data_IF_242724623673
#
_entry.id   IF_242724623673
#
_cell.length_a   1.000
_cell.length_b   1.000
_cell.length_c   1.000
_cell.angle_alpha   90.00
_cell.angle_beta   90.00
_cell.angle_gamma   90.00
#
_symmetry.space_group_name_H-M   'P 1'
#
loop_
_entity.id
_entity.type
_entity.pdbx_description
1 polymer ?
#
# COMPACT_ATOMS: atom_id res chain seq x y z
N UNK A 1 -22.15 1.38 26.64
CA UNK A 1 -22.67 2.99 27.69
C UNK A 1 -22.99 3.92 26.60
N UNK A 2 -23.75 4.92 26.45
CA UNK A 2 -24.52 5.75 26.13
C UNK A 2 -24.18 6.80 24.97
N UNK A 3 -24.27 7.52 23.88
CA UNK A 3 -23.84 7.99 23.05
C UNK A 3 -24.05 9.64 23.28
N UNK A 4 -24.74 9.64 25.02
CA UNK A 4 -24.53 11.23 25.27
C UNK A 4 -23.37 11.68 25.89
N UNK A 5 -22.01 10.71 26.34
CA UNK A 5 -20.71 11.54 26.53
C UNK A 5 -20.03 11.54 25.87
N UNK A 6 -20.18 11.34 24.60
CA UNK A 6 -19.89 11.62 23.19
C UNK A 6 -19.49 12.99 22.60
N UNK A 7 -20.74 13.84 23.12
CA UNK A 7 -20.77 15.38 22.96
C UNK A 7 -20.08 16.23 23.73
N UNK A 8 -20.07 15.41 24.81
CA UNK A 8 -19.08 16.30 25.94
C UNK A 8 -17.91 17.08 25.53
N UNK A 9 -17.23 15.89 24.48
CA UNK A 9 -15.50 15.95 24.75
C UNK A 9 -15.17 17.09 23.52
N UNK A 10 -16.27 16.75 22.80
CA UNK A 10 -16.19 17.73 21.50
C UNK A 10 -16.60 19.46 21.87
N UNK A 11 -17.16 19.46 23.08
CA UNK A 11 -17.71 20.17 23.82
C UNK A 11 -16.14 21.26 24.41
N UNK A 12 -15.38 20.74 24.96
CA UNK A 12 -14.53 21.58 25.52
C UNK A 12 -13.12 22.20 25.33
N UNK A 13 -12.76 21.06 23.91
CA UNK A 13 -11.73 21.04 22.74
C UNK A 13 -12.14 22.81 21.79
N UNK A 14 -13.29 23.09 21.84
CA UNK A 14 -13.78 23.61 21.12
C UNK A 14 -13.88 25.77 21.82
N UNK A 15 -13.87 25.50 22.63
CA UNK A 15 -13.77 26.76 23.72
C UNK A 15 -12.96 27.47 23.45
N UNK A 16 -11.78 27.57 22.71
CA UNK A 16 -10.37 28.42 22.38
C UNK A 16 -9.89 28.68 21.54
N UNK A 17 -11.09 28.74 20.02
CA UNK A 17 -10.94 28.92 18.99
C UNK A 17 -11.76 29.80 18.45
N UNK A 18 -11.83 31.29 17.67
CA UNK A 18 -12.65 31.83 17.26
C UNK A 18 -13.62 32.14 16.65
N UNK A 19 -14.88 32.33 16.88
CA UNK A 19 -16.53 32.33 16.69
C UNK A 19 -16.73 31.62 15.22
N UNK A 20 -15.61 32.37 14.17
CA UNK A 20 -15.76 32.57 12.62
C UNK A 20 -15.75 31.24 12.46
N UNK A 21 -15.00 30.59 12.97
CA UNK A 21 -14.00 29.12 12.40
C UNK A 21 -15.37 28.14 12.73
N UNK A 22 -16.20 28.28 13.40
CA UNK A 22 -17.40 27.35 14.27
C UNK A 22 -17.85 27.10 12.71
N UNK A 23 -18.60 28.62 12.50
CA UNK A 23 -19.49 28.58 11.97
C UNK A 23 -19.21 28.42 10.44
N UNK A 24 -17.97 28.36 10.20
CA UNK A 24 -17.75 27.95 9.01
C UNK A 24 -17.47 26.64 8.31
N UNK A 25 -17.36 25.63 10.08
CA UNK A 25 -17.16 23.99 10.04
C UNK A 25 -18.24 23.57 9.82
N UNK A 26 -19.60 24.76 10.75
CA UNK A 26 -20.55 23.97 10.58
C UNK A 26 -21.61 23.85 9.26
N UNK A 27 -21.11 25.65 8.59
CA UNK A 27 -21.86 25.30 7.23
C UNK A 27 -21.71 24.17 6.22
N UNK A 28 -20.19 24.17 6.12
CA UNK A 28 -19.46 22.92 4.95
C UNK A 28 -20.17 21.50 5.72
N UNK A 29 -20.62 21.45 6.86
CA UNK A 29 -21.22 20.23 7.13
C UNK A 29 -22.50 19.79 6.99
N UNK A 30 -22.83 20.83 7.49
CA UNK A 30 -24.62 21.19 6.37
C UNK A 30 -24.97 20.97 5.30
N UNK A 31 -23.63 21.53 4.80
CA UNK A 31 -23.46 21.55 3.10
C UNK A 31 -23.26 20.05 2.60
N UNK A 32 -22.29 18.93 3.33
CA UNK A 32 -22.02 18.03 3.25
C UNK A 32 -23.48 17.21 3.28
N UNK A 33 -24.29 17.08 4.46
CA UNK A 33 -25.46 16.80 4.21
C UNK A 33 -26.66 16.22 3.96
N UNK A 34 -26.62 17.77 3.17
CA UNK A 34 -27.59 18.11 2.56
C UNK A 34 -27.68 17.75 1.22
N UNK A 35 -26.67 17.52 0.48
CA UNK A 35 -26.59 16.62 -1.01
C UNK A 35 -27.35 15.61 -1.45
N UNK A 36 -28.37 15.72 -2.18
CA UNK A 36 -29.28 14.68 -2.38
C UNK A 36 -28.29 13.36 -2.82
N UNK A 37 -28.08 11.96 -2.61
CA UNK A 37 -27.81 11.20 -2.92
C UNK A 37 -28.33 10.88 -4.50
N UNK A 38 -27.47 10.99 -5.93
CA UNK A 38 -27.59 9.86 -6.64
C UNK A 38 -27.78 8.87 -6.65
N UNK A 39 -28.87 8.21 -7.10
CA UNK A 39 -28.88 6.79 -7.10
C UNK A 39 -28.28 6.33 -8.59
N UNK A 40 -27.14 5.27 -8.37
CA UNK A 40 -27.21 5.13 -10.29
C UNK A 40 -27.87 3.72 -10.63
N UNK A 41 -28.70 4.43 -11.47
CA UNK A 41 -29.17 3.35 -12.75
C UNK A 41 -28.31 2.49 -13.34
N UNK A 42 -27.95 1.41 -12.64
CA UNK A 42 -26.79 0.52 -14.10
C UNK A 42 -28.06 0.43 -15.04
N UNK A 43 -27.98 0.52 -15.88
CA UNK A 43 -29.10 0.09 -17.60
C UNK A 43 -28.16 -1.39 -18.06
N UNK A 44 -29.11 -2.37 -17.49
CA UNK A 44 -28.54 -3.58 -18.09
C UNK A 44 -28.51 -3.51 -19.51
N UNK A 45 -27.11 -3.81 -19.76
CA UNK A 45 -26.78 -4.25 -21.10
C UNK A 45 -26.91 -5.94 -21.20
N UNK A 46 -27.42 -6.04 -22.11
CA UNK A 46 -28.33 -7.56 -23.28
C UNK A 46 -27.06 -7.90 -23.03
N UNK A 47 -26.76 -9.55 -22.98
CA UNK A 47 -25.66 -10.20 -23.53
C UNK A 47 -25.79 -10.90 -24.78
N UNK A 48 -24.95 -9.95 -25.46
CA UNK A 48 -24.85 -10.34 -27.06
C UNK A 48 -24.77 -12.39 -27.15
N UNK A 49 -25.28 -13.13 -28.04
CA UNK A 49 -25.83 -14.37 -27.89
C UNK A 49 -23.99 -14.49 -28.65
N UNK A 50 -22.91 -15.38 -28.35
CA UNK A 50 -22.12 -15.94 -28.96
C UNK A 50 -22.45 -17.30 -29.98
N UNK A 51 -22.38 -17.40 -30.99
CA UNK A 51 -22.67 -18.22 -31.72
C UNK A 51 -21.54 -19.67 -31.38
N UNK A 52 -22.24 -20.74 -31.39
CA UNK A 52 -21.09 -21.85 -31.20
C UNK A 52 -20.15 -22.07 -32.13
N UNK A 53 -18.84 -21.82 -32.20
CA UNK A 53 -18.05 -22.98 -33.01
C UNK A 53 -17.21 -24.12 -31.94
N UNK A 54 -17.04 -25.04 -32.68
CA UNK A 54 -16.74 -26.37 -32.38
C UNK A 54 -15.13 -26.45 -31.27
N UNK A 55 -15.83 -26.99 -30.87
CA UNK A 55 -14.05 -27.25 -29.98
C UNK A 55 -12.61 -27.78 -30.29
N UNK A 56 -11.51 -26.98 -30.52
CA UNK A 56 -10.11 -27.43 -30.49
C UNK A 56 -9.81 -28.66 -29.59
N UNK A 57 -8.97 -30.05 -30.44
CA UNK A 57 -8.46 -30.70 -29.89
C UNK A 57 -7.01 -30.34 -28.62
N UNK A 58 -7.41 -31.19 -27.89
CA UNK A 58 -6.56 -31.06 -26.82
C UNK A 58 -4.85 -30.61 -27.27
N UNK A 59 -3.90 -30.45 -26.45
CA UNK A 59 -2.76 -29.50 -26.99
C UNK A 59 -1.73 -30.98 -26.53
N UNK A 60 -1.04 -31.43 -27.87
CA UNK A 60 0.06 -32.32 -27.40
C UNK A 60 1.02 -32.17 -26.63
N UNK A 61 1.47 -32.76 -25.77
CA UNK A 61 2.93 -32.45 -24.85
C UNK A 61 4.33 -32.64 -25.94
N UNK A 62 4.45 -31.06 -26.13
CA UNK A 62 6.04 -31.46 -26.67
C UNK A 62 7.07 -31.78 -25.77
N UNK A 63 7.51 -31.96 -25.96
CA UNK A 63 9.38 -32.28 -25.20
C UNK A 63 10.15 -31.06 -24.76
N UNK A 64 10.73 -30.49 -23.55
CA UNK A 64 11.46 -29.33 -23.46
C UNK A 64 12.29 -29.20 -24.95
N UNK A 65 12.49 -27.82 -25.02
CA UNK A 65 13.32 -27.47 -26.67
C UNK A 65 14.68 -27.23 -26.02
N UNK A 66 15.80 -28.54 -26.84
CA UNK A 66 17.09 -28.44 -26.06
C UNK A 66 17.88 -27.35 -26.34
N UNK A 67 18.83 -27.48 -25.40
CA UNK A 67 19.99 -25.75 -25.11
C UNK A 67 20.47 -25.18 -26.42
N UNK A 68 20.94 -25.70 -27.18
CA UNK A 68 21.05 -24.70 -29.20
C UNK A 68 19.91 -23.63 -29.18
N UNK A 69 18.38 -24.43 -29.02
CA UNK A 69 17.64 -23.09 -29.16
C UNK A 69 17.46 -22.18 -28.80
N UNK A 70 17.35 -22.20 -27.03
CA UNK A 70 17.65 -21.38 -26.32
C UNK A 70 18.42 -20.36 -26.46
N UNK A 71 19.95 -20.65 -26.59
CA UNK A 71 20.43 -19.93 -26.62
C UNK A 71 20.05 -18.98 -28.57
N UNK A 72 19.66 -19.94 -29.58
CA UNK A 72 19.54 -18.98 -30.24
C UNK A 72 18.18 -17.94 -30.09
N UNK A 73 17.19 -18.78 -29.55
CA UNK A 73 16.02 -17.52 -28.78
C UNK A 73 16.44 -16.53 -28.53
N UNK A 74 17.25 -16.73 -27.05
CA UNK A 74 17.84 -15.64 -26.31
C UNK A 74 18.78 -14.71 -27.31
N UNK A 75 19.48 -15.08 -28.40
CA UNK A 75 20.19 -14.31 -29.08
C UNK A 75 19.45 -13.38 -29.81
N UNK A 76 17.96 -13.77 -30.37
CA UNK A 76 17.12 -13.47 -31.07
C UNK A 76 16.65 -12.31 -30.40
N UNK A 77 16.20 -12.58 -28.88
CA UNK A 77 15.46 -11.56 -27.91
C UNK A 77 16.52 -10.67 -27.66
N UNK A 78 17.98 -10.49 -27.63
CA UNK A 78 18.59 -9.46 -27.71
C UNK A 78 18.65 -8.34 -28.80
N UNK A 79 18.20 -9.32 -30.02
CA UNK A 79 17.76 -8.29 -31.24
C UNK A 79 16.93 -7.38 -30.72
N UNK A 80 15.53 -7.70 -30.71
CA UNK A 80 14.69 -6.89 -30.18
C UNK A 80 14.68 -5.95 -29.21
N UNK A 81 14.29 -4.30 -29.41
CA UNK A 81 14.39 -3.29 -28.51
C UNK A 81 14.18 -3.86 -27.12
N UNK A 82 15.09 -3.27 -26.29
CA UNK A 82 15.38 -3.35 -24.76
C UNK A 82 13.80 -3.42 -24.40
N UNK A 83 13.20 -3.18 -24.20
CA UNK A 83 11.72 -3.19 -23.65
C UNK A 83 11.19 -4.55 -24.47
N UNK A 84 11.10 -4.41 -25.88
CA UNK A 84 10.57 -6.25 -26.44
C UNK A 84 11.19 -7.33 -25.75
N UNK A 85 12.39 -7.01 -25.52
CA UNK A 85 12.68 -8.62 -24.94
C UNK A 85 12.73 -8.78 -23.58
N UNK A 86 12.63 -7.51 -23.06
CA UNK A 86 12.14 -7.23 -20.95
C UNK A 86 10.81 -7.14 -20.97
N UNK A 87 9.88 -7.50 -21.83
CA UNK A 87 8.23 -7.59 -21.71
C UNK A 87 7.81 -9.14 -22.27
N UNK A 88 8.77 -9.83 -22.76
CA UNK A 88 8.78 -11.34 -22.80
C UNK A 88 8.34 -11.99 -22.06
N UNK A 89 7.13 -12.94 -21.63
CA UNK A 89 5.72 -13.78 -20.46
C UNK A 89 6.95 -13.71 -19.41
N UNK A 90 8.62 -14.65 -19.58
CA UNK A 90 9.50 -15.03 -18.74
C UNK A 90 10.43 -13.69 -17.98
N UNK A 91 10.36 -12.85 -18.47
CA UNK A 91 11.46 -11.97 -18.03
C UNK A 91 10.20 -10.69 -17.50
N UNK A 92 9.41 -10.72 -17.96
CA UNK A 92 8.12 -9.78 -16.92
C UNK A 92 8.04 -10.57 -15.66
N UNK A 93 7.84 -11.84 -15.66
CA UNK A 93 7.68 -12.34 -14.86
C UNK A 93 8.51 -12.44 -13.88
N UNK A 94 9.96 -12.68 -14.13
CA UNK A 94 11.28 -12.26 -13.21
C UNK A 94 10.98 -10.92 -12.28
N UNK A 95 11.08 -10.04 -13.07
CA UNK A 95 11.29 -8.57 -13.01
C UNK A 95 9.87 -8.14 -12.01
N UNK A 96 8.55 -8.50 -11.99
CA UNK A 96 7.16 -8.12 -11.26
C UNK A 96 7.57 -9.20 -10.05
N UNK A 97 8.46 -10.06 -10.35
CA UNK A 97 8.62 -10.99 -9.03
C UNK A 97 9.62 -10.12 -7.56
N UNK A 98 10.26 -9.64 -8.49
CA UNK A 98 11.34 -8.86 -7.99
C UNK A 98 11.08 -7.59 -7.37
N UNK A 99 10.49 -7.10 -8.03
CA UNK A 99 9.17 -5.65 -7.91
C UNK A 99 8.28 -5.84 -6.17
N UNK A 100 7.31 -6.70 -6.91
CA UNK A 100 6.49 -7.34 -5.66
C UNK A 100 7.46 -7.90 -4.19
N UNK A 101 8.32 -8.67 -3.93
CA UNK A 101 9.27 -8.88 -3.15
C UNK A 101 9.91 -7.45 -2.19
N UNK A 102 10.56 -6.51 -3.16
CA UNK A 102 10.48 -5.35 -2.43
C UNK A 102 9.28 -4.58 -1.93
N UNK A 103 8.04 -4.60 -2.45
CA UNK A 103 7.06 -3.90 -2.09
C UNK A 103 6.49 -4.74 -0.69
N UNK A 104 6.39 -6.28 -0.77
CA UNK A 104 5.91 -7.12 0.41
C UNK A 104 7.25 -6.64 1.70
N UNK A 105 8.56 -6.09 1.61
CA UNK A 105 9.66 -6.37 2.50
C UNK A 105 9.15 -5.37 3.17
N UNK A 106 8.17 -3.96 3.31
CA UNK A 106 7.84 -2.84 3.84
C UNK A 106 7.09 -3.59 5.71
N UNK A 107 6.36 -4.52 5.56
CA UNK A 107 5.65 -5.06 6.56
C UNK A 107 6.06 -6.53 6.69
N UNK A 108 6.88 -7.00 6.15
CA UNK A 108 7.26 -8.68 6.62
C UNK A 108 7.61 -8.62 8.13
N UNK A 109 6.95 -9.96 8.56
CA UNK A 109 7.41 -10.45 9.86
C UNK A 109 7.71 -12.05 10.21
N UNK A 110 8.05 -12.25 11.05
CA UNK A 110 8.63 -13.59 11.84
C UNK A 110 8.55 -13.83 12.50
N UNK A 111 8.08 -15.57 12.44
CA UNK A 111 7.63 -16.19 14.36
C UNK A 111 8.49 -16.10 15.27
N UNK A 112 9.78 -15.76 14.69
CA UNK A 112 10.94 -15.67 16.10
C UNK A 112 10.96 -14.28 15.96
N UNK A 113 11.67 -14.06 17.34
CA UNK A 113 12.19 -12.53 17.60
C UNK A 113 13.69 -12.28 17.35
N UNK A 114 14.12 -11.12 16.16
CA UNK A 114 15.18 -11.19 15.56
C UNK A 114 16.65 -10.58 16.97
N UNK A 115 16.04 -10.23 18.19
CA UNK A 115 17.16 -10.77 19.37
C UNK A 115 17.06 -11.95 19.73
N UNK A 116 16.60 -13.03 19.23
CA UNK A 116 16.72 -14.52 19.89
C UNK A 116 17.78 -15.21 19.19
N UNK A 117 18.19 -14.92 17.53
CA UNK A 117 19.34 -14.63 17.02
C UNK A 117 20.13 -14.66 17.47
N UNK A 118 21.54 -15.53 18.22
CA UNK A 118 22.98 -15.30 18.65
C UNK A 118 23.62 -14.13 17.67
N UNK A 119 23.48 -12.95 18.63
CA UNK A 119 24.25 -11.57 18.22
C UNK A 119 26.16 -12.12 18.32
N UNK A 120 26.33 -12.12 17.15
CA UNK A 120 27.91 -11.80 17.71
C UNK A 120 27.91 -10.09 17.56
N UNK A 121 28.37 -9.73 18.94
CA UNK A 121 28.03 -8.41 19.10
C UNK A 121 28.75 -7.28 17.81
N UNK A 122 28.41 -6.23 17.19
CA UNK A 122 28.49 -5.01 16.18
C UNK A 122 28.32 -3.71 17.31
N UNK A 123 29.88 -3.63 17.37
CA UNK A 123 29.90 -2.46 17.81
C UNK A 123 29.34 -1.12 17.35
N UNK A 124 28.79 -0.49 17.72
CA UNK A 124 28.13 1.56 17.14
C UNK A 124 27.23 1.72 16.75
N UNK A 125 25.92 1.23 17.05
CA UNK A 125 24.42 1.80 17.18
C UNK A 125 24.45 2.64 18.40
N UNK A 126 23.84 3.92 17.43
CA UNK A 126 23.23 4.80 18.88
C UNK A 126 21.90 4.11 19.57
N UNK A 127 22.02 4.89 20.49
CA UNK A 127 21.26 4.25 21.85
C UNK A 127 19.59 4.98 20.87
N UNK A 128 18.58 3.25 21.24
CA UNK A 128 17.36 3.66 21.25
C UNK A 128 16.20 3.78 22.06
N UNK A 129 15.67 4.88 22.32
CA UNK A 129 14.24 5.08 22.87
C UNK A 129 13.77 4.11 23.42
N UNK A 130 14.04 4.40 24.79
CA UNK A 130 13.67 3.07 25.83
C UNK A 130 12.15 2.64 26.30
N UNK A 131 11.24 2.35 25.04
CA UNK A 131 9.90 1.62 25.24
C UNK A 131 9.64 1.09 23.85
N UNK A 132 10.32 0.30 23.45
CA UNK A 132 9.77 -0.57 22.63
C UNK A 132 9.35 -1.84 23.68
N UNK A 133 7.94 -2.16 23.01
CA UNK A 133 7.14 -3.18 23.75
C UNK A 133 7.76 -5.38 23.87
N UNK A 134 8.21 -4.99 22.74
CA UNK A 134 9.14 -6.48 21.89
C UNK A 134 10.32 -6.71 22.66
N UNK A 135 10.75 -6.36 24.21
CA UNK A 135 11.74 -6.85 24.93
C UNK A 135 11.91 -7.80 25.38
N UNK A 136 10.94 -9.06 25.39
CA UNK A 136 10.90 -9.99 26.28
C UNK A 136 10.69 -11.29 25.29
N UNK A 137 11.37 -12.27 26.20
CA UNK A 137 11.54 -13.82 24.77
C UNK A 137 10.13 -14.49 24.68
N UNK A 138 10.17 -14.72 23.48
CA UNK A 138 8.98 -14.64 22.56
C UNK A 138 7.91 -16.44 23.64
N UNK A 139 6.62 -15.99 23.44
CA UNK A 139 5.89 -16.27 23.64
C UNK A 139 5.33 -17.98 23.03
N UNK A 140 5.01 -18.92 23.46
CA UNK A 140 4.80 -20.16 22.81
C UNK A 140 3.59 -20.04 22.00
N UNK A 141 2.63 -18.87 21.70
CA UNK A 141 1.63 -18.67 21.17
C UNK A 141 1.73 -17.20 20.79
N UNK A 142 1.57 -16.86 19.07
CA UNK A 142 1.87 -15.05 18.84
C UNK A 142 0.92 -14.45 19.65
N UNK A 143 1.30 -13.62 20.68
CA UNK A 143 0.19 -12.49 20.85
C UNK A 143 -1.12 -12.33 20.26
N UNK A 144 -1.97 -11.20 20.73
CA UNK A 144 -2.96 -11.03 19.70
C UNK A 144 -3.72 -9.47 19.57
N UNK A 145 -4.00 -9.38 18.60
CA UNK A 145 -4.71 -7.90 18.60
C UNK A 145 -5.78 -7.59 19.37
N UNK A 146 -6.33 -6.53 19.97
CA UNK A 146 -8.31 -6.64 20.87
C UNK A 146 -9.18 -7.06 19.37
N UNK A 147 -8.56 -7.36 18.28
CA UNK A 147 -9.39 -7.70 17.03
C UNK A 147 -9.08 -9.41 17.32
N UNK A 148 -8.37 -9.93 17.59
CA UNK A 148 -7.86 -11.38 17.36
C UNK A 148 -7.15 -11.82 16.46
N UNK A 149 -6.44 -10.64 15.91
CA UNK A 149 -5.58 -11.06 14.88
C UNK A 149 -3.88 -11.58 15.56
N UNK A 150 -3.27 -12.62 15.65
CA UNK A 150 -2.28 -12.76 15.51
C UNK A 150 -0.80 -11.90 15.48
N UNK A 151 0.03 -11.18 16.39
CA UNK A 151 1.19 -10.50 16.28
C UNK A 151 2.23 -11.43 16.46
N UNK A 152 3.35 -10.96 15.61
CA UNK A 152 4.59 -11.64 15.12
C UNK A 152 5.62 -10.95 15.93
N UNK A 153 6.81 -10.97 15.27
CA UNK A 153 7.87 -10.27 15.33
C UNK A 153 8.48 -9.50 13.89
N UNK A 154 8.78 -8.38 14.02
CA UNK A 154 9.44 -7.28 13.03
C UNK A 154 10.62 -7.95 12.49
N UNK A 155 11.16 -8.54 11.25
CA UNK A 155 12.04 -8.63 10.97
C UNK A 155 13.52 -8.48 11.47
N UNK A 156 13.76 -6.85 11.81
CA UNK A 156 14.67 -5.89 11.83
C UNK A 156 14.00 -4.77 12.22
N UNK A 157 15.48 -4.27 13.10
CA UNK A 157 14.85 -2.62 13.53
C UNK A 157 14.61 -1.97 12.38
N UNK A 158 14.99 -1.55 11.07
CA UNK A 158 14.99 -0.94 9.82
C UNK A 158 13.44 -1.13 8.90
N UNK A 159 12.59 -1.16 10.03
CA UNK A 159 10.99 -1.46 9.09
C UNK A 159 9.97 -0.46 9.55
N UNK A 160 8.44 -0.57 8.99
CA UNK A 160 7.35 0.13 8.99
C UNK A 160 7.16 0.02 10.38
N UNK A 161 7.43 -1.18 11.13
CA UNK A 161 6.80 -1.91 12.41
C UNK A 161 7.59 -0.28 13.56
N UNK A 162 8.83 -0.46 13.56
CA UNK A 162 9.27 0.54 14.28
C UNK A 162 9.13 2.05 14.01
N UNK A 163 9.09 2.15 12.77
CA UNK A 163 9.13 3.86 12.22
C UNK A 163 7.94 4.14 12.69
N UNK A 164 6.82 3.28 12.62
CA UNK A 164 4.94 3.82 13.10
C UNK A 164 4.02 3.11 13.81
N UNK A 165 5.18 2.38 14.63
CA UNK A 165 4.32 1.81 15.84
C UNK A 165 3.49 0.75 15.24
N UNK A 166 3.52 0.10 14.43
CA UNK A 166 2.47 -0.78 13.93
C UNK A 166 2.75 -2.28 13.73
N UNK A 167 1.46 -2.64 14.31
CA UNK A 167 2.09 -4.03 14.35
C UNK A 167 2.13 -5.34 13.77
N UNK A 168 3.43 -5.64 13.63
CA UNK A 168 3.58 -6.98 12.59
C UNK A 168 2.45 -7.92 12.67
N UNK A 169 1.84 -7.91 11.72
CA UNK A 169 0.11 -8.39 11.39
C UNK A 169 0.12 -8.70 10.41
N UNK A 170 -1.04 -9.64 9.37
CA UNK A 170 -1.42 -9.89 8.54
C UNK A 170 -1.70 -8.68 7.57
N UNK A 171 -2.70 -8.11 8.35
CA UNK A 171 -3.46 -7.04 8.10
C UNK A 171 -2.51 -5.84 7.73
N UNK A 172 -1.64 -5.40 9.00
CA UNK A 172 -0.68 -4.46 8.44
C UNK A 172 0.52 -4.65 7.05
N UNK A 173 1.02 -6.05 7.22
CA UNK A 173 1.36 -6.52 5.93
C UNK A 173 1.03 -6.50 4.60
N UNK A 174 -0.59 -6.93 4.55
CA UNK A 174 -1.33 -6.58 3.61
C UNK A 174 -1.55 -4.97 2.97
N UNK A 175 -1.51 -4.01 3.73
CA UNK A 175 -2.66 -2.57 3.92
C UNK A 175 -0.50 -1.96 3.27
N UNK A 176 0.31 -2.53 4.04
CA UNK A 176 1.74 -1.61 3.44
C UNK A 176 1.93 -2.55 2.04
N UNK A 177 2.05 -3.61 1.76
CA UNK A 177 1.53 -4.33 0.29
C UNK A 177 1.63 -4.10 -0.60
N UNK A 178 -0.05 -3.71 -0.28
CA UNK A 178 -0.99 -2.85 -1.19
C UNK A 178 -0.39 -1.25 -1.62
N UNK A 179 -0.44 -0.56 -0.59
CA UNK A 179 0.29 0.95 0.12
C UNK A 179 1.70 0.89 -1.73
N UNK A 180 2.39 0.20 -1.64
CA UNK A 180 3.90 -0.09 -2.55
C UNK A 180 3.47 -0.37 -4.09
N UNK A 181 2.21 -1.29 -4.07
CA UNK A 181 1.83 -1.89 -5.64
C UNK A 181 1.07 -0.61 -5.95
N UNK A 182 0.41 -0.03 -5.20
CA UNK A 182 -0.15 1.32 -5.57
C UNK A 182 0.87 2.02 -6.43
N UNK A 183 2.00 2.41 -6.04
CA UNK A 183 3.23 3.07 -6.54
C UNK A 183 3.16 2.49 -7.82
N UNK A 184 3.47 1.24 -7.66
CA UNK A 184 3.95 0.55 -8.85
C UNK A 184 3.46 0.21 -10.05
N UNK A 185 1.77 0.59 -9.47
CA UNK A 185 0.55 0.06 -10.72
C UNK A 185 0.32 1.59 -11.17
N UNK A 186 0.10 3.19 -10.19
CA UNK A 186 0.52 4.44 -10.87
C UNK A 186 1.26 4.38 -12.06
N UNK A 187 2.51 3.65 -11.80
CA UNK A 187 3.98 3.38 -12.91
C UNK A 187 2.89 2.93 -14.35
N UNK A 188 2.21 1.76 -13.89
CA UNK A 188 2.25 0.93 -15.21
C UNK A 188 1.13 1.88 -16.11
N UNK A 189 -0.04 2.47 -15.49
CA UNK A 189 -0.75 3.34 -16.12
C UNK A 189 0.14 4.05 -17.34
N UNK A 190 1.22 4.07 -17.26
CA UNK A 190 1.86 5.31 -18.04
C UNK A 190 2.74 4.16 -18.86
N UNK A 191 2.53 2.30 -18.96
CA UNK A 191 3.51 1.63 -19.86
C UNK A 191 2.93 1.12 -21.33
N UNK A 192 3.66 1.00 -21.89
CA UNK A 192 2.99 0.48 -23.19
C UNK A 192 1.28 -0.48 -23.02
N UNK A 193 0.36 -0.02 -23.54
CA UNK A 193 -0.67 -0.71 -23.54
C UNK A 193 -1.19 -1.68 -23.91
N UNK A 194 0.42 -2.67 -24.18
CA UNK A 194 0.26 -3.94 -25.23
C UNK A 194 0.80 -4.81 -23.70
N UNK A 195 1.63 -4.31 -22.70
CA UNK A 195 1.76 -5.06 -21.52
C UNK A 195 1.44 -4.37 -20.34
N UNK A 196 1.20 -3.37 -20.05
CA UNK A 196 0.37 -3.14 -18.83
C UNK A 196 -0.55 -4.02 -18.30
N UNK A 197 -2.01 -4.48 -18.47
CA UNK A 197 -2.56 -5.62 -18.17
C UNK A 197 -1.90 -6.69 -17.69
N UNK A 198 -0.56 -7.28 -18.87
CA UNK A 198 0.01 -8.50 -18.22
C UNK A 198 1.10 -8.49 -17.02
N UNK A 199 1.33 -6.94 -16.96
CA UNK A 199 2.32 -6.64 -15.68
C UNK A 199 1.62 -6.28 -14.17
N UNK A 200 0.21 -5.42 -14.55
CA UNK A 200 -0.40 -5.58 -13.22
C UNK A 200 -1.07 -6.95 -13.04
N UNK A 201 -1.52 -7.68 -13.94
CA UNK A 201 -1.88 -8.95 -13.67
C UNK A 201 -0.49 -9.57 -12.57
N UNK A 202 0.28 -9.80 -13.22
CA UNK A 202 1.52 -10.79 -12.81
C UNK A 202 1.37 -10.40 -11.19
N UNK A 203 2.09 -8.91 -11.11
CA UNK A 203 2.13 -8.24 -9.77
C UNK A 203 1.30 -8.35 -8.43
N UNK A 204 -0.06 -8.09 -9.04
CA UNK A 204 -1.03 -9.11 -8.29
C UNK A 204 -1.24 -10.34 -8.14
N UNK A 205 -0.83 -11.03 -8.59
CA UNK A 205 -1.33 -12.62 -8.60
C UNK A 205 0.59 -13.15 -7.77
N UNK A 206 1.58 -12.20 -8.32
CA UNK A 206 2.52 -12.60 -6.60
C UNK A 206 1.95 -12.03 -5.09
N UNK A 207 0.77 -11.38 -4.98
CA UNK A 207 0.39 -10.41 -3.74
C UNK A 207 -0.61 -11.97 -3.59
N UNK A 208 -1.15 -12.18 -4.37
CA UNK A 208 -2.35 -12.88 -3.49
C UNK A 208 -1.37 -14.76 -3.23
N UNK A 209 -0.63 -14.82 -4.29
CA UNK A 209 0.25 -16.21 -3.98
C UNK A 209 0.60 -16.06 -2.50
N UNK A 210 1.17 -14.89 -2.16
CA UNK A 210 2.40 -14.39 -0.99
C UNK A 210 1.43 -14.57 0.30
N UNK A 211 0.14 -14.35 0.05
CA UNK A 211 -0.80 -14.03 0.79
C UNK A 211 -1.80 -15.36 1.30
N UNK A 212 -1.76 -15.91 0.09
CA UNK A 212 -2.61 -17.52 0.25
C UNK A 212 -1.09 -18.30 1.36
N UNK A 213 0.29 -18.15 0.89
CA UNK A 213 1.11 -18.76 1.54
C UNK A 213 1.73 -18.66 3.01
N UNK A 214 1.10 -17.04 3.51
CA UNK A 214 1.27 -16.72 4.47
C UNK A 214 0.40 -16.98 5.59
N UNK A 215 -1.01 -16.93 5.11
CA UNK A 215 -1.97 -17.35 5.75
C UNK A 215 -2.05 -19.07 6.17
N UNK A 216 -1.70 -20.01 5.29
CA UNK A 216 -0.84 -21.52 5.40
C UNK A 216 -0.24 -21.36 6.43
N UNK A 217 1.03 -21.09 6.31
CA UNK A 217 2.79 -21.37 6.94
C UNK A 217 2.89 -20.40 7.94
N UNK A 218 1.75 -18.98 8.19
CA UNK A 218 2.12 -18.75 9.07
C UNK A 218 1.16 -18.47 10.81
N UNK A 219 -0.17 -18.48 9.34
CA UNK A 219 -1.60 -18.16 10.23
C UNK A 219 -2.28 -19.29 10.62
N UNK A 220 -1.69 -20.87 10.54
CA UNK A 220 -2.35 -22.05 10.05
C UNK A 220 -3.40 -22.14 9.57
N UNK A 221 -3.81 -21.31 8.79
CA UNK A 221 -5.22 -21.28 8.02
C UNK A 221 -4.97 -22.41 6.75
N UNK A 222 -5.50 -23.75 7.14
CA UNK A 222 -5.01 -24.97 6.56
C UNK A 222 -5.98 -25.09 5.27
N UNK A 223 -7.14 -24.53 5.62
CA UNK A 223 -8.26 -25.01 5.03
C UNK A 223 -8.49 -23.92 3.60
N UNK A 224 -8.51 -24.43 2.92
CA UNK A 224 -8.57 -24.05 1.50
C UNK A 224 -9.63 -23.06 1.10
N UNK A 225 -11.17 -23.14 1.32
CA UNK A 225 -12.25 -22.75 1.49
C UNK A 225 -11.95 -21.72 2.21
N UNK A 226 -11.54 -21.63 3.54
CA UNK A 226 -11.65 -20.50 4.13
C UNK A 226 -10.95 -19.40 3.46
N UNK A 227 -9.30 -20.01 3.11
CA UNK A 227 -8.09 -19.02 2.30
C UNK A 227 -9.08 -18.69 0.83
N UNK A 228 -9.80 -18.84 0.69
CA UNK A 228 -10.44 -19.14 -0.48
C UNK A 228 -11.18 -17.59 0.01
N UNK A 229 -11.97 -17.40 0.87
CA UNK A 229 -12.99 -16.19 1.16
C UNK A 229 -12.37 -14.87 1.83
N UNK A 230 -11.64 -15.20 2.15
CA UNK A 230 -10.49 -14.14 2.56
C UNK A 230 -9.66 -13.65 1.45
N UNK A 231 -9.28 -14.61 0.74
CA UNK A 231 -8.70 -13.55 -0.71
C UNK A 231 -9.63 -12.75 -1.51
N UNK A 232 -10.84 -13.24 -0.98
CA UNK A 232 -11.65 -12.80 -1.43
C UNK A 232 -11.81 -11.26 -1.30
N UNK A 233 -12.47 -11.46 -0.33
CA UNK A 233 -12.54 -10.06 0.87
C UNK A 233 -11.30 -9.43 1.26
N UNK A 234 -9.78 -9.42 0.61
CA UNK A 234 -8.82 -8.95 0.70
C UNK A 234 -8.82 -8.49 -0.58
N UNK A 235 -9.22 -9.00 -1.76
CA UNK A 235 -9.27 -8.15 -2.72
C UNK A 235 -10.50 -7.58 -3.09
N UNK A 236 -11.49 -7.33 -2.36
CA UNK A 236 -12.71 -6.28 -2.58
C UNK A 236 -11.76 -5.31 -1.33
N UNK A 237 -10.61 -5.34 -0.58
CA UNK A 237 -10.04 -4.09 0.24
C UNK A 237 -8.97 -3.72 -0.50
N UNK A 238 -8.07 -4.50 -1.78
CA UNK A 238 -7.06 -3.86 -2.38
C UNK A 238 -7.66 -2.87 -3.42
N UNK A 239 -8.98 -3.03 -4.09
CA UNK A 239 -9.68 -2.53 -4.59
C UNK A 239 -10.30 -1.36 -4.36
N UNK A 240 -10.45 -1.25 -2.90
CA UNK A 240 -11.11 0.19 -2.40
C UNK A 240 -10.01 0.78 -1.75
N UNK A 241 -8.98 -0.02 -1.42
CA UNK A 241 -7.53 1.33 -1.17
C UNK A 241 -6.76 1.64 -2.10
N UNK A 242 -6.62 1.28 -3.65
CA UNK A 242 -6.51 2.06 -4.80
C UNK A 242 -7.62 3.33 -5.43
N UNK A 243 -8.64 2.51 -5.09
CA UNK A 243 -9.77 4.34 -5.29
C UNK A 243 -9.39 5.22 -4.85
N UNK A 244 -9.16 4.94 -2.80
CA UNK A 244 -9.06 5.86 -1.81
C UNK A 244 -7.77 6.80 -1.87
N UNK A 245 -6.61 5.84 -2.55
CA UNK A 245 -5.36 6.29 -3.23
C UNK A 245 -5.33 7.27 -4.14
N UNK A 246 -6.19 6.54 -5.19
CA UNK A 246 -6.47 8.04 -6.34
C UNK A 246 -7.72 9.11 -6.09
N UNK A 247 -8.14 8.82 -5.22
CA UNK A 247 -9.23 9.99 -5.18
C UNK A 247 -8.14 10.86 -4.24
N UNK A 248 -7.21 10.80 -3.20
CA UNK A 248 -6.04 11.42 -2.49
C UNK A 248 -5.44 11.83 -3.48
N UNK A 249 -4.73 11.41 -4.68
CA UNK A 249 -4.05 11.79 -5.48
C UNK A 249 -4.13 13.32 -6.23
N UNK A 250 -5.79 12.83 -6.51
CA UNK A 250 -6.23 14.10 -7.24
C UNK A 250 -6.81 15.09 -6.66
N UNK A 251 -7.03 14.75 -5.28
CA UNK A 251 -8.09 15.94 -4.13
C UNK A 251 -7.03 16.42 -3.35
N UNK A 252 -5.74 16.03 -3.40
CA UNK A 252 -4.67 16.95 -2.37
C UNK A 252 -4.35 16.08 -1.25
N UNK A 253 -3.57 16.62 -0.27
CA UNK A 253 -2.46 15.81 0.67
C UNK A 253 -3.37 15.59 1.89
N UNK A 254 -4.36 16.12 2.10
CA UNK A 254 -5.50 16.14 3.32
C UNK A 254 -6.01 15.03 2.79
N UNK A 255 -6.41 14.61 1.83
CA UNK A 255 -7.18 13.28 1.21
C UNK A 255 -6.69 12.22 1.06
N UNK A 256 -5.47 12.22 1.11
CA UNK A 256 -4.47 11.17 0.69
C UNK A 256 -3.67 10.80 1.93
N UNK A 257 -3.94 11.79 3.22
CA UNK A 257 -3.79 11.36 4.43
C UNK A 257 -4.99 10.29 5.03
N UNK A 258 -5.96 10.91 4.68
CA UNK A 258 -6.90 10.17 5.29
C UNK A 258 -6.84 8.97 4.86
N UNK A 259 -7.02 9.02 3.21
CA UNK A 259 -6.43 7.46 3.23
C UNK A 259 -5.72 6.62 3.53
N UNK A 260 -4.38 6.65 3.44
CA UNK A 260 -3.18 6.47 4.29
C UNK A 260 -3.75 6.05 6.03
N UNK A 261 -4.15 7.19 6.59
CA UNK A 261 -5.11 7.17 7.84
C UNK A 261 -6.12 5.64 7.85
N UNK A 262 -6.51 5.55 7.14
CA UNK A 262 -7.84 4.81 7.11
C UNK A 262 -7.27 3.39 6.84
N UNK A 263 -6.16 3.01 5.57
CA UNK A 263 -5.83 1.89 5.24
C UNK A 263 -4.68 1.18 6.15
N UNK A 264 -3.69 2.15 6.43
CA UNK A 264 -2.51 1.71 7.18
C UNK A 264 -2.12 1.39 8.25
N UNK A 265 -3.11 2.73 9.17
CA UNK A 265 -3.08 3.16 11.03
C UNK A 265 -4.74 2.55 11.07
N UNK A 266 -5.20 2.06 9.91
CA UNK A 266 -6.88 1.31 10.61
C UNK A 266 -7.97 2.16 11.00
N UNK A 267 -7.65 3.83 10.50
CA UNK A 267 -8.73 4.57 11.56
C UNK A 267 -8.36 4.75 12.93
N UNK A 268 -7.30 4.21 13.48
CA UNK A 268 -7.01 4.53 14.83
C UNK A 268 -7.10 6.68 15.42
N UNK A 269 -7.24 6.71 16.22
CA UNK A 269 -7.43 8.48 16.67
C UNK A 269 -6.19 8.49 17.05
N UNK A 270 -5.75 8.02 17.85
CA UNK A 270 -3.90 7.80 18.14
C UNK A 270 -3.27 8.05 17.21
N UNK A 271 -3.67 8.33 15.97
CA UNK A 271 -2.17 8.22 15.02
C UNK A 271 -1.16 9.64 15.06
N UNK A 272 0.06 9.59 15.25
CA UNK A 272 0.59 10.74 14.54
C UNK A 272 0.49 11.25 13.30
N UNK A 273 0.13 12.12 13.70
CA UNK A 273 0.00 13.23 12.45
C UNK A 273 1.38 13.58 11.64
N UNK A 274 2.48 13.64 12.08
CA UNK A 274 3.86 13.41 11.10
C UNK A 274 3.84 12.10 10.91
N UNK A 275 3.45 10.81 11.07
CA UNK A 275 3.83 9.88 10.44
C UNK A 275 2.86 10.24 9.34
N UNK A 276 1.75 10.55 9.14
CA UNK A 276 0.67 10.90 8.11
C UNK A 276 1.39 11.16 6.90
N UNK A 277 1.58 12.81 7.31
CA UNK A 277 2.58 13.53 6.72
C UNK A 277 3.98 13.19 5.66
N UNK A 278 4.70 12.14 6.77
CA UNK A 278 5.86 11.50 5.96
C UNK A 278 5.30 10.72 5.12
N UNK A 279 4.69 9.82 5.42
CA UNK A 279 3.72 8.70 4.42
C UNK A 279 3.41 9.46 3.43
N UNK A 280 2.98 10.24 3.03
CA UNK A 280 2.13 11.26 2.33
C UNK A 280 3.84 11.49 1.14
N UNK A 281 4.13 12.36 2.08
CA UNK A 281 5.23 13.02 1.37
C UNK A 281 6.12 11.87 0.58
N UNK A 282 6.49 10.55 0.50
CA UNK A 282 7.04 9.55 0.53
C UNK A 282 6.29 8.68 -0.65
N UNK A 283 5.18 9.43 -0.55
CA UNK A 283 4.36 8.36 -1.81
C UNK A 283 4.17 9.58 -2.91
N UNK A 284 4.14 10.98 -2.70
CA UNK A 284 4.37 11.88 -3.59
C UNK A 284 5.92 11.57 -4.25
N UNK A 285 6.73 11.75 -3.72
CA UNK A 285 8.15 11.88 -3.99
C UNK A 285 8.51 10.13 -4.87
N UNK A 286 7.75 9.10 -4.86
CA UNK A 286 7.82 7.79 -5.16
C UNK A 286 6.91 7.54 -6.48
N UNK A 287 5.78 8.47 -6.67
CA UNK A 287 5.21 9.06 -7.68
C UNK A 287 6.06 9.62 -8.87
N UNK A 288 6.39 10.55 -7.99
CA UNK A 288 7.31 11.91 -9.35
C UNK A 288 8.23 10.82 -9.26
N UNK A 289 9.38 9.99 -8.75
CA UNK A 289 10.75 8.92 -9.19
C UNK A 289 9.63 8.05 -10.64
N UNK A 290 8.67 7.43 -9.90
CA UNK A 290 8.34 6.35 -11.08
C UNK A 290 7.96 7.13 -11.90
N UNK A 291 7.14 8.43 -12.10
CA UNK A 291 6.78 9.08 -12.87
C UNK A 291 7.99 9.46 -14.20
N UNK A 292 8.97 10.00 -13.49
CA UNK A 292 10.19 9.99 -14.38
C UNK A 292 11.07 9.18 -14.97
N UNK A 293 10.75 7.88 -14.01
CA UNK A 293 10.99 6.35 -14.52
C UNK A 293 11.66 6.63 -15.88
N UNK A 294 12.14 5.97 -16.93
CA UNK A 294 11.74 5.37 -18.39
C UNK A 294 11.26 4.04 -18.32
N UNK A 295 10.78 3.38 -19.25
CA UNK A 295 10.06 2.26 -19.19
C UNK A 295 11.24 1.00 -19.20
N UNK A 296 12.25 1.34 -19.92
CA UNK A 296 13.51 0.33 -19.89
C UNK A 296 14.20 -0.10 -18.36
N UNK A 297 14.33 0.98 -17.56
CA UNK A 297 14.74 0.94 -16.77
C UNK A 297 13.66 0.44 -15.31
N UNK A 298 12.57 0.47 -15.40
CA UNK A 298 11.27 0.20 -15.08
C UNK A 298 11.15 -1.51 -14.69
N UNK A 299 11.54 -1.60 -16.18
CA UNK A 299 11.46 -3.04 -16.42
C UNK A 299 12.52 -4.00 -16.32
N UNK A 300 13.69 -3.05 -16.05
CA UNK A 300 14.79 -4.20 -15.34
C UNK A 300 15.01 -3.78 -14.03
N UNK A 301 13.93 -3.51 -13.55
CA UNK A 301 13.42 -3.40 -11.95
C UNK A 301 14.42 -2.59 -11.38
N UNK A 302 14.70 -2.05 -11.86
CA UNK A 302 15.68 -0.67 -10.71
C UNK A 302 15.22 0.47 -10.16
N UNK A 303 13.82 0.21 -9.40
CA UNK A 303 13.23 1.08 -8.25
C UNK A 303 13.46 0.59 -6.91
N UNK A 304 13.76 1.41 -6.45
CA UNK A 304 14.39 1.72 -4.36
C UNK A 304 13.00 2.71 -4.42
N UNK A 305 12.35 1.99 -3.15
CA UNK A 305 11.19 2.53 -2.41
C UNK A 305 11.59 3.70 -1.31
N UNK A 306 12.90 3.27 -1.11
CA UNK A 306 13.35 4.31 -0.12
C UNK A 306 13.26 3.91 1.64
N UNK A 307 13.10 4.93 2.51
CA UNK A 307 12.73 4.72 3.51
C UNK A 307 11.69 5.87 4.08
N UNK A 308 10.76 6.00 3.93
CA UNK A 308 9.39 7.04 3.88
C UNK A 308 9.86 7.63 5.58
N UNK A 309 10.19 7.29 6.80
CA UNK A 309 10.74 8.20 7.59
C UNK A 309 12.20 8.97 7.39
N UNK A 310 12.82 8.80 6.89
CA UNK A 310 13.84 9.28 6.26
C UNK A 310 13.46 10.95 6.05
N UNK A 311 12.20 11.15 5.57
CA UNK A 311 11.28 12.63 5.38
C UNK A 311 11.18 13.26 7.00
N UNK A 312 11.21 12.77 8.31
CA UNK A 312 10.50 13.38 8.84
C UNK A 312 11.28 14.83 9.37
N UNK A 313 12.65 14.93 9.63
CA UNK A 313 13.12 16.20 9.34
C UNK A 313 12.18 17.69 8.32
N UNK A 314 12.06 17.25 7.51
CA UNK A 314 11.29 17.93 6.68
C UNK A 314 10.00 18.28 6.52
N UNK A 315 9.09 17.51 7.16
CA UNK A 315 7.53 17.71 7.76
C UNK A 315 8.05 18.33 8.99
N UNK A 316 8.83 18.36 9.82
CA UNK A 316 8.66 18.90 11.00
C UNK A 316 9.25 20.39 11.19
N UNK A 317 9.45 21.03 9.82
CA UNK A 317 10.13 22.30 9.63
C UNK A 317 8.70 23.01 9.42
N UNK A 318 8.61 24.01 10.49
CA UNK A 318 8.06 25.14 10.79
C UNK A 318 7.53 25.43 9.12
N UNK A 319 6.60 25.86 8.53
CA UNK A 319 6.00 25.77 7.07
C UNK A 319 6.17 28.05 7.54
N UNK A 320 6.96 28.23 6.76
CA UNK A 320 6.97 29.69 6.73
C UNK A 320 5.90 30.43 6.71
N UNK A 321 4.88 30.05 6.16
CA UNK A 321 3.33 30.80 6.27
C UNK A 321 2.00 30.85 7.36
N UNK A 322 2.78 29.42 8.55
CA UNK A 322 1.77 29.34 9.24
C UNK A 322 1.72 30.31 10.39
N UNK A 323 2.90 31.23 10.21
CA UNK A 323 2.84 32.35 11.26
C UNK A 323 2.53 33.94 10.63
N UNK A 324 2.63 33.66 8.93
CA UNK A 324 1.60 34.93 8.60
C UNK A 324 0.04 34.97 9.07
N UNK A 325 -0.25 36.28 9.04
CA UNK A 325 -1.53 36.35 9.42
C UNK A 325 -2.36 36.15 7.99
N UNK A 326 -3.71 35.58 8.08
CA UNK A 326 -4.19 35.19 6.53
C UNK A 326 -4.78 36.21 6.36
N UNK A 327 -4.31 37.02 4.87
CA UNK A 327 -4.48 38.43 4.63
C UNK A 327 -6.10 38.33 3.76
N UNK A 328 -6.83 38.67 4.60
CA UNK A 328 -8.27 38.94 3.98
C UNK A 328 -7.95 39.56 2.79
N UNK A 329 -8.04 39.41 1.34
CA UNK A 329 -7.95 39.69 0.48
C UNK A 329 -9.36 40.52 -0.28
N UNK A 330 -10.26 40.22 0.29
CA UNK A 330 -11.89 41.00 0.16
C UNK A 330 -12.13 42.44 1.10
N UNK A 331 -10.90 42.82 1.31
CA UNK A 331 -11.30 44.23 1.43
C UNK A 331 -10.33 45.44 0.70
N UNK A 332 -10.18 45.01 -0.64
CA UNK A 332 -9.42 46.23 -2.10
C UNK A 332 -10.56 46.37 -2.63
N UNK A 333 -11.26 47.30 -2.63
CA UNK A 333 -12.40 47.54 -3.30
C UNK A 333 -13.73 48.02 -2.91
N UNK A 334 -14.05 48.85 -2.20
CA UNK A 334 -15.01 49.66 -1.81
C UNK A 334 -14.31 51.65 -1.95
#
# INVERSE_FOLDING_TARGET
>A
MSGRQCCNALAQGARTRPHALRSQLQARNEAFLSRPQRSFHLSSRTLASSETTKPDPAPKTTPPPDAPSLQKFASSLRQQTPIAGATAPYAAYGTTQSLFKSCAKAGDYGGSDPSSAPTEPQAGSAPLPSTSPYNKSAPPEPLKTSAGEDIFYPLNRDTWHYAYSLAPTFSTWSQLTILHLYLLQVRLRMFPAEHERKWTQQLLDHFFYAAEEKMDSMHNITSRGIRSRYLKDMFNTYRGSVMSYDEGLIKGDAVLAAAVWRNVFSGKEDVDAVALAEIVGWMRRGMEGLGRMGDEEFVAGQWNFGQPWKGRELVEKEAQGVRQPFVDEGKAGS
#
